data_IF_991567613785
#
_entry.id   IF_991567613785
#
_cell.length_a   1.000
_cell.length_b   1.000
_cell.length_c   1.000
_cell.angle_alpha   90.00
_cell.angle_beta   90.00
_cell.angle_gamma   90.00
#
_symmetry.space_group_name_H-M   'P 1'
#
loop_
_entity.id
_entity.type
_entity.pdbx_description
1 polymer ?
#
# COMPACT_ATOMS: atom_id res chain seq x y z
N UNK A 1 -16.94 -10.48 -3.85
CA UNK A 1 -18.06 -9.86 -2.21
C UNK A 1 -18.73 -9.17 -2.25
N UNK A 2 -20.22 -9.39 -1.99
CA UNK A 2 -21.31 -8.19 -1.54
C UNK A 2 -21.48 -7.90 0.00
N UNK A 3 -21.65 -6.97 0.35
CA UNK A 3 -22.07 -6.35 1.45
C UNK A 3 -23.74 -6.36 1.40
N UNK A 4 -24.67 -6.57 2.32
CA UNK A 4 -25.83 -6.32 2.32
C UNK A 4 -25.64 -4.85 2.95
N UNK A 5 -26.59 -3.79 2.51
CA UNK A 5 -26.94 -2.72 3.41
C UNK A 5 -28.27 -2.12 3.71
N UNK A 6 -28.66 -1.45 4.40
CA UNK A 6 -29.92 -1.29 5.12
C UNK A 6 -30.43 -0.15 3.73
N UNK A 7 -29.74 0.67 4.03
CA UNK A 7 -30.04 1.93 2.71
C UNK A 7 -29.04 2.50 1.96
N UNK A 8 -29.01 2.58 0.85
CA UNK A 8 -28.32 3.60 -0.17
C UNK A 8 -28.71 4.85 -0.21
N UNK A 9 -27.88 5.92 0.56
CA UNK A 9 -28.53 7.27 0.54
C UNK A 9 -28.25 7.86 -0.64
N UNK A 10 -26.88 7.37 -1.03
CA UNK A 10 -26.68 8.44 -1.83
C UNK A 10 -25.17 8.42 -2.29
N UNK A 11 -24.40 8.96 -3.14
CA UNK A 11 -23.35 9.14 -4.06
C UNK A 11 -22.47 10.38 -3.61
N UNK A 12 -21.19 10.50 -2.66
CA UNK A 12 -20.91 11.63 -2.77
C UNK A 12 -19.93 11.94 -3.38
N UNK A 13 -19.04 13.18 -3.53
CA UNK A 13 -17.61 13.43 -3.92
C UNK A 13 -17.22 14.17 -2.77
N UNK A 14 -16.34 13.32 -2.25
CA UNK A 14 -15.16 14.03 -1.08
C UNK A 14 -14.16 14.58 -1.50
N UNK A 15 -13.49 15.51 -1.24
CA UNK A 15 -12.07 15.62 -0.99
C UNK A 15 -11.10 15.08 -0.11
N UNK A 16 -9.88 14.48 -0.20
CA UNK A 16 -9.33 13.84 0.92
C UNK A 16 -8.63 14.83 1.40
N UNK A 17 -8.25 16.41 1.39
CA UNK A 17 -8.57 17.16 2.32
C UNK A 17 -9.88 17.35 3.76
N UNK A 18 -10.69 16.95 3.05
CA UNK A 18 -12.25 16.87 3.72
C UNK A 18 -11.95 15.53 5.17
N UNK A 19 -11.45 14.76 4.65
CA UNK A 19 -11.06 13.22 5.42
C UNK A 19 -10.05 13.41 6.85
N UNK A 20 -10.82 13.37 7.58
CA UNK A 20 -10.23 13.60 9.46
C UNK A 20 -9.51 12.33 9.70
N UNK A 21 -8.41 11.90 10.07
CA UNK A 21 -8.11 10.45 10.71
C UNK A 21 -8.86 10.65 11.91
N UNK A 22 -9.20 9.15 12.48
CA UNK A 22 -9.94 8.91 13.55
C UNK A 22 -8.30 8.88 14.60
N UNK A 23 -9.12 10.21 15.67
CA UNK A 23 -8.47 9.98 16.73
C UNK A 23 -8.23 9.14 17.56
N UNK A 24 -6.93 8.85 17.73
CA UNK A 24 -6.75 7.64 19.11
C UNK A 24 -7.72 6.87 20.04
N UNK A 25 -8.58 8.19 20.23
CA UNK A 25 -9.85 8.49 21.32
C UNK A 25 -10.90 7.09 20.97
N UNK A 26 -11.02 7.24 19.23
CA UNK A 26 -11.95 6.16 18.79
C UNK A 26 -11.73 4.71 18.24
N UNK A 27 -10.24 4.75 18.39
CA UNK A 27 -9.14 3.70 18.28
C UNK A 27 -9.07 2.50 19.08
N UNK A 28 -9.98 2.67 20.29
CA UNK A 28 -9.79 1.82 21.11
C UNK A 28 -9.47 0.20 20.77
N UNK A 29 -7.82 0.14 20.53
CA UNK A 29 -7.83 -1.39 20.17
C UNK A 29 -7.99 -1.13 18.70
N UNK A 30 -6.45 -2.38 18.21
CA UNK A 30 -6.58 -2.57 17.01
C UNK A 30 -7.17 -3.07 15.87
N UNK A 31 -8.50 -2.82 16.19
CA UNK A 31 -9.66 -4.12 15.86
C UNK A 31 -10.84 -2.15 15.06
N UNK A 32 -10.57 -1.49 14.74
CA UNK A 32 -11.38 -0.22 13.86
C UNK A 32 -11.45 -0.73 12.36
N UNK A 33 -12.08 -0.90 11.75
CA UNK A 33 -12.19 -0.77 10.69
C UNK A 33 -12.83 0.31 9.34
N UNK A 34 -12.48 1.68 10.76
CA UNK A 34 -12.70 3.18 10.53
C UNK A 34 -10.92 3.28 9.25
N UNK A 35 -11.60 4.01 8.63
CA UNK A 35 -10.14 4.93 7.84
C UNK A 35 -10.12 6.51 8.05
N UNK A 36 -11.74 6.67 7.90
CA UNK A 36 -11.25 8.21 8.09
C UNK A 36 -12.79 8.56 8.83
N UNK A 37 -13.18 9.63 9.15
CA UNK A 37 -14.66 11.07 9.27
C UNK A 37 -14.37 11.89 8.52
N UNK A 38 -15.52 12.54 7.70
CA UNK A 38 -15.94 13.21 7.07
C UNK A 38 -17.43 14.18 7.63
N UNK A 39 -17.54 15.52 7.78
CA UNK A 39 -17.98 15.93 7.74
C UNK A 39 -19.39 16.26 6.61
N UNK A 40 -20.87 15.65 6.40
CA UNK A 40 -21.33 15.74 5.29
C UNK A 40 -22.58 16.32 5.63
N UNK A 41 -23.08 17.26 5.22
CA UNK A 41 -24.56 18.24 5.37
C UNK A 41 -24.75 18.26 7.45
N UNK A 42 -23.51 18.63 7.87
CA UNK A 42 -23.69 18.60 9.48
C UNK A 42 -23.74 17.49 10.16
N UNK A 43 -23.59 16.18 9.32
CA UNK A 43 -23.77 14.90 10.01
C UNK A 43 -21.78 14.34 9.75
N UNK A 44 -21.80 13.43 11.13
CA UNK A 44 -20.42 12.26 10.86
C UNK A 44 -20.68 11.05 10.07
N UNK A 45 -19.93 10.79 8.91
CA UNK A 45 -19.75 9.66 8.51
C UNK A 45 -18.56 9.29 8.72
N UNK A 46 -18.18 8.09 8.94
CA UNK A 46 -17.30 7.17 8.96
C UNK A 46 -17.16 6.60 7.74
N UNK A 47 -16.28 6.85 7.35
CA UNK A 47 -15.41 5.34 5.88
C UNK A 47 -14.78 4.50 6.95
N UNK A 48 -15.17 3.34 5.84
CA UNK A 48 -15.15 1.96 6.54
C UNK A 48 -13.94 1.66 5.57
N UNK A 49 -13.24 0.61 6.02
CA UNK A 49 -12.16 -0.33 5.50
C UNK A 49 -12.68 -1.31 5.18
N UNK A 50 -12.88 -1.89 3.84
CA UNK A 50 -13.82 -2.80 3.58
C UNK A 50 -12.46 -4.09 3.34
N UNK A 51 -11.64 -3.59 2.84
CA UNK A 51 -10.08 -4.44 2.76
C UNK A 51 -10.12 -5.40 4.38
N UNK A 52 -10.42 -4.35 5.21
CA UNK A 52 -10.23 -4.77 6.67
C UNK A 52 -11.51 -5.79 6.99
N UNK A 53 -12.20 -4.88 6.48
CA UNK A 53 -13.52 -6.27 6.84
C UNK A 53 -13.51 -7.50 6.42
N UNK A 54 -12.88 -7.28 5.28
CA UNK A 54 -13.70 -8.35 4.49
C UNK A 54 -12.33 -9.66 5.17
N UNK A 55 -11.16 -9.24 5.44
CA UNK A 55 -10.17 -9.91 6.28
C UNK A 55 -10.29 -10.53 7.66
N UNK A 56 -10.81 -9.00 8.18
CA UNK A 56 -11.44 -9.75 9.68
C UNK A 56 -13.00 -10.85 9.63
N UNK A 57 -13.33 -10.96 8.69
CA UNK A 57 -14.62 -12.19 8.10
C UNK A 57 -13.96 -13.32 7.79
N UNK A 58 -13.08 -13.17 7.09
CA UNK A 58 -12.77 -13.93 6.21
C UNK A 58 -10.55 -14.30 6.15
N UNK A 59 -10.09 -14.29 7.38
CA UNK A 59 -8.75 -14.16 7.47
C UNK A 59 -7.57 -14.66 6.26
N UNK A 60 -8.87 -15.58 5.62
CA UNK A 60 -8.10 -16.66 4.56
C UNK A 60 -8.49 -16.24 3.05
N UNK A 61 -8.64 -15.12 2.99
CA UNK A 61 -8.55 -14.44 1.70
C UNK A 61 -7.22 -13.40 1.99
N UNK A 62 -6.68 -13.16 2.99
CA UNK A 62 -5.87 -12.29 2.92
C UNK A 62 -3.81 -12.48 2.82
N UNK A 63 -2.96 -11.75 2.87
CA UNK A 63 -2.14 -12.51 2.62
C UNK A 63 -1.52 -12.91 3.99
N UNK A 64 -1.23 -14.31 4.29
CA UNK A 64 -0.98 -14.77 5.22
C UNK A 64 0.53 -14.91 5.24
N UNK A 65 1.28 -14.19 6.23
CA UNK A 65 2.31 -13.93 6.81
C UNK A 65 2.81 -15.42 7.30
N UNK A 66 1.97 -16.75 7.51
CA UNK A 66 1.76 -17.67 8.27
C UNK A 66 2.61 -18.87 7.19
N UNK A 67 2.08 -18.24 6.11
CA UNK A 67 1.75 -18.94 4.48
C UNK A 67 2.92 -19.02 3.87
N UNK A 68 3.88 -17.86 4.11
CA UNK A 68 5.21 -17.97 3.78
C UNK A 68 6.21 -19.08 4.61
N UNK A 69 6.58 -20.47 4.28
CA UNK A 69 7.49 -21.18 4.75
C UNK A 69 8.79 -20.44 4.71
N UNK A 70 8.89 -20.54 6.54
CA UNK A 70 10.18 -20.15 6.40
C UNK A 70 11.57 -20.49 5.42
N UNK A 71 11.95 -20.71 4.50
CA UNK A 71 12.39 -21.20 3.02
C UNK A 71 13.86 -21.22 3.85
N UNK A 72 14.11 -22.41 4.59
CA UNK A 72 15.53 -22.76 5.00
C UNK A 72 16.47 -21.30 4.16
N UNK A 73 17.37 -21.18 5.07
CA UNK A 73 18.55 -20.47 4.63
C UNK A 73 18.41 -20.22 3.13
N UNK A 74 17.88 -18.94 2.75
CA UNK A 74 18.58 -18.06 1.33
C UNK A 74 19.26 -17.13 2.76
N UNK A 75 20.56 -16.58 1.60
CA UNK A 75 21.40 -16.03 2.13
C UNK A 75 20.62 -14.41 2.57
N UNK A 76 20.13 -14.28 3.59
CA UNK A 76 20.00 -12.66 3.60
C UNK A 76 20.32 -11.76 2.24
N UNK A 77 19.22 -11.37 1.89
CA UNK A 77 20.05 -10.26 0.65
C UNK A 77 19.57 -8.71 1.01
N UNK A 78 20.57 -8.02 0.82
CA UNK A 78 20.44 -6.74 1.30
C UNK A 78 20.08 -5.57 0.04
N UNK A 79 19.80 -6.61 -0.86
CA UNK A 79 19.33 -5.61 -2.11
C UNK A 79 17.78 -4.81 -1.77
N UNK A 80 18.01 -3.22 -2.05
CA UNK A 80 16.67 -2.56 -1.40
C UNK A 80 15.34 -2.58 -2.30
N UNK A 81 14.80 -2.54 -1.65
CA UNK A 81 13.66 -3.08 -2.59
C UNK A 81 12.69 -1.42 -2.13
N UNK A 82 12.05 -1.06 -2.95
CA UNK A 82 11.43 0.16 -2.92
C UNK A 82 9.69 -0.40 -3.36
N UNK A 83 8.91 -0.21 -1.97
CA UNK A 83 7.42 -0.24 -1.93
C UNK A 83 6.55 0.47 -2.10
N UNK A 84 5.80 0.87 -3.00
CA UNK A 84 4.13 2.14 -2.62
C UNK A 84 3.40 1.32 -2.73
N UNK A 85 3.09 1.57 -1.67
CA UNK A 85 1.31 0.95 -0.95
C UNK A 85 0.32 1.91 0.19
N UNK A 86 -0.05 2.55 0.43
CA UNK A 86 -0.85 3.40 0.70
C UNK A 86 -1.63 2.59 2.03
N UNK A 87 -2.06 1.68 2.25
CA UNK A 87 -2.51 0.87 3.29
C UNK A 87 -1.61 0.36 3.90
N UNK A 88 -1.46 1.13 5.40
CA UNK A 88 -0.44 0.51 6.07
C UNK A 88 -0.35 -0.89 6.75
N UNK A 89 -1.53 -1.40 6.96
CA UNK A 89 -1.89 -2.79 7.45
C UNK A 89 -1.02 -3.73 6.17
N UNK A 90 -1.56 -3.14 5.03
CA UNK A 90 -0.96 -4.36 4.09
C UNK A 90 0.53 -4.10 3.69
N UNK A 91 1.06 -2.66 3.22
CA UNK A 91 2.38 -2.43 3.39
C UNK A 91 3.60 -3.31 4.69
N UNK A 92 2.23 -3.17 6.06
CA UNK A 92 3.29 -4.20 6.78
C UNK A 92 3.44 -5.70 6.48
N UNK A 93 2.36 -6.35 6.00
CA UNK A 93 2.06 -7.71 5.78
C UNK A 93 3.26 -8.11 4.21
N UNK A 94 3.28 -6.97 3.30
CA UNK A 94 4.19 -6.95 2.26
C UNK A 94 5.92 -7.12 3.09
N UNK A 95 5.72 -5.90 3.91
CA UNK A 95 7.17 -5.84 4.94
C UNK A 95 7.81 -7.42 5.35
N UNK A 96 6.65 -7.78 6.22
CA UNK A 96 7.19 -9.06 7.04
C UNK A 96 7.31 -10.02 6.40
N UNK A 97 6.21 -10.36 5.23
CA UNK A 97 6.38 -11.65 4.28
C UNK A 97 8.08 -11.45 3.64
N UNK A 98 8.33 -10.35 2.57
CA UNK A 98 9.80 -9.96 2.53
C UNK A 98 10.83 -10.05 3.24
N UNK A 99 10.86 -9.78 4.64
CA UNK A 99 11.73 -9.87 5.61
C UNK A 99 11.85 -11.44 6.21
N UNK A 100 10.69 -11.90 6.00
CA UNK A 100 10.66 -13.67 6.60
C UNK A 100 11.62 -14.35 5.15
N UNK A 101 11.41 -13.70 3.61
CA UNK A 101 11.73 -14.45 2.77
C UNK A 101 13.19 -13.80 2.46
N UNK A 102 14.03 -12.94 3.57
CA UNK A 102 15.15 -13.08 3.17
C UNK A 102 15.27 -11.24 3.09
N UNK A 103 14.62 -10.72 2.48
CA UNK A 103 15.05 -9.26 2.00
C UNK A 103 14.82 -8.40 3.26
N UNK A 104 15.85 -7.81 3.57
CA UNK A 104 16.11 -7.01 4.89
C UNK A 104 16.09 -5.62 4.69
N UNK A 105 16.60 -5.06 3.61
CA UNK A 105 16.46 -2.86 2.94
C UNK A 105 15.08 -2.61 2.34
N UNK A 106 14.74 -2.38 2.67
CA UNK A 106 12.43 -2.13 2.40
C UNK A 106 12.68 -0.90 2.14
N UNK A 107 12.46 -0.09 1.48
CA UNK A 107 12.34 1.45 1.50
C UNK A 107 10.77 1.24 1.29
N UNK A 108 9.54 2.08 2.23
CA UNK A 108 8.67 1.91 2.26
C UNK A 108 7.95 3.60 1.25
N UNK A 109 6.95 3.43 0.99
CA UNK A 109 6.11 4.69 0.51
C UNK A 109 4.69 4.62 0.36
N UNK A 110 4.42 5.77 1.09
CA UNK A 110 2.96 5.38 1.03
C UNK A 110 2.19 6.11 -0.64
N UNK A 111 2.81 6.36 -1.48
CA UNK A 111 1.69 6.75 -2.86
C UNK A 111 2.90 6.37 -3.83
N UNK A 112 2.45 6.28 -5.29
CA UNK A 112 3.31 6.69 -6.33
C UNK A 112 4.05 7.86 -6.58
N UNK A 113 3.33 8.84 -5.96
CA UNK A 113 4.52 10.35 -5.92
C UNK A 113 5.71 10.21 -4.96
N UNK A 114 5.70 10.06 -4.01
CA UNK A 114 6.47 9.62 -3.24
C UNK A 114 7.30 8.42 -3.66
N UNK A 115 7.16 7.71 -4.15
CA UNK A 115 7.82 6.66 -4.59
C UNK A 115 9.13 7.22 -5.38
N UNK A 116 8.13 8.25 -6.73
CA UNK A 116 8.26 8.77 -7.87
C UNK A 116 9.78 9.83 -7.39
N UNK A 117 9.10 10.65 -6.46
CA UNK A 117 10.43 11.95 -5.62
C UNK A 117 11.70 10.40 -5.30
N UNK A 118 11.25 9.61 -4.51
CA UNK A 118 12.65 9.12 -4.12
C UNK A 118 13.44 8.41 -5.08
N UNK A 119 13.14 7.74 -5.83
CA UNK A 119 13.33 7.47 -7.49
C UNK A 119 14.48 8.59 -8.28
N UNK A 120 13.94 9.84 -8.48
CA UNK A 120 14.36 11.00 -8.82
C UNK A 120 15.18 11.42 -8.04
N UNK A 121 15.48 11.56 -6.47
CA UNK A 121 16.27 11.85 -5.99
C UNK A 121 17.54 11.19 -6.08
N UNK A 122 17.31 9.57 -5.99
CA UNK A 122 18.54 8.34 -5.96
C UNK A 122 19.24 8.79 -7.41
N UNK A 123 18.47 9.33 -8.33
CA UNK A 123 18.85 9.22 -10.21
C UNK A 123 19.87 10.65 -9.96
N UNK A 124 19.33 11.54 -9.37
CA UNK A 124 19.93 13.12 -9.28
C UNK A 124 21.56 12.66 -8.44
N UNK A 125 21.77 11.92 -7.46
CA UNK A 125 22.99 11.25 -7.39
C UNK A 125 23.50 10.01 -8.17
N UNK A 126 23.02 10.24 -8.80
CA UNK A 126 23.89 8.98 -9.54
C UNK A 126 23.52 7.44 -8.99
N UNK A 127 22.92 7.32 -7.93
CA UNK A 127 22.95 5.76 -7.08
C UNK A 127 21.76 5.07 -7.42
N UNK A 128 20.78 5.97 -8.43
CA UNK A 128 19.35 4.75 -8.55
C UNK A 128 19.78 3.39 -8.74
N UNK A 129 20.44 2.64 -9.78
CA UNK A 129 20.83 1.50 -9.49
C UNK A 129 21.54 0.58 -8.46
N UNK A 130 21.74 1.49 -7.46
CA UNK A 130 22.71 0.78 -6.30
C UNK A 130 21.49 0.90 -5.19
N UNK A 131 20.82 2.58 -4.77
CA UNK A 131 19.50 2.46 -4.19
C UNK A 131 18.59 1.70 -4.26
N UNK A 132 17.80 1.33 -5.19
CA UNK A 132 16.65 0.11 -5.69
C UNK A 132 17.06 -0.69 -6.89
N UNK A 133 16.84 -2.10 -6.38
CA UNK A 133 17.39 -3.03 -7.34
C UNK A 133 15.51 -3.41 -7.43
N UNK A 134 14.40 -3.45 -6.86
CA UNK A 134 13.38 -3.76 -7.25
C UNK A 134 12.23 -2.74 -6.92
N UNK A 135 11.10 -2.39 -7.57
CA UNK A 135 10.12 -1.78 -7.21
C UNK A 135 9.09 -2.84 -6.99
N UNK A 136 8.39 -2.74 -5.94
CA UNK A 136 7.04 -3.39 -5.97
C UNK A 136 5.85 -2.39 -5.37
N UNK A 137 4.57 -1.99 -6.12
CA UNK A 137 3.31 -0.91 -6.11
C UNK A 137 2.08 -1.61 -6.33
N UNK A 138 1.13 -0.96 -5.50
CA UNK A 138 -0.02 -1.49 -5.83
C UNK A 138 -0.62 -0.45 -6.75
N UNK A 139 -1.70 -0.92 -7.04
CA UNK A 139 -2.16 0.42 -8.68
C UNK A 139 -2.94 0.91 -7.93
N UNK A 140 -4.10 1.41 -6.83
CA UNK A 140 -4.98 1.90 -6.27
C UNK A 140 -4.66 3.00 -4.96
N UNK A 141 -3.40 3.70 -5.37
CA UNK A 141 -2.95 4.98 -4.46
C UNK A 141 -3.29 6.47 -4.97
N UNK A 142 -3.51 6.69 -3.81
CA UNK A 142 -3.54 8.78 -3.58
C UNK A 142 -2.62 9.42 -4.57
N UNK A 143 -2.78 10.22 -4.91
CA UNK A 143 -1.65 11.44 -5.35
C UNK A 143 -1.19 10.81 -6.93
N UNK A 144 -0.76 9.44 -7.23
CA UNK A 144 0.03 9.06 -7.72
C UNK A 144 -0.30 7.34 -7.96
N UNK A 145 -0.82 7.29 -8.64
CA UNK A 145 -1.57 5.59 -8.69
C UNK A 145 -0.07 4.67 -9.47
N UNK A 146 -0.14 3.37 -9.26
CA UNK A 146 0.46 2.52 -9.51
C UNK A 146 0.78 2.34 -11.70
N UNK A 147 -0.26 2.54 -11.97
CA UNK A 147 -0.51 2.53 -13.32
C UNK A 147 1.28 3.80 -14.26
N UNK A 148 0.40 5.17 -13.38
CA UNK A 148 1.13 6.54 -13.37
C UNK A 148 2.80 6.19 -13.33
N UNK A 149 2.68 5.72 -11.89
CA UNK A 149 4.45 5.06 -11.78
C UNK A 149 5.11 4.44 -12.57
N UNK A 150 4.42 3.29 -13.26
CA UNK A 150 5.08 2.11 -13.64
C UNK A 150 5.55 3.23 -14.77
N UNK A 151 4.46 3.96 -15.82
CA UNK A 151 4.48 4.87 -16.70
C UNK A 151 5.83 5.32 -16.77
N UNK A 152 5.59 6.29 -15.52
CA UNK A 152 6.86 6.85 -15.75
C UNK A 152 8.37 6.30 -15.19
N UNK A 153 8.21 5.52 -14.33
CA UNK A 153 9.99 4.18 -14.49
C UNK A 153 9.94 3.75 -15.91
N UNK A 154 8.91 3.72 -16.50
CA UNK A 154 9.43 2.50 -18.15
C UNK A 154 9.64 3.58 -19.01
N UNK A 155 9.67 5.14 -19.14
CA UNK A 155 9.78 5.67 -19.59
C UNK A 155 11.10 6.36 -19.54
N UNK A 156 11.74 6.23 -18.15
CA UNK A 156 13.33 6.95 -17.73
C UNK A 156 13.98 6.26 -18.14
N UNK A 157 15.40 6.23 -18.95
CA UNK A 157 16.48 6.01 -19.34
C UNK A 157 17.27 4.91 -18.03
N UNK A 158 17.27 5.05 -16.99
CA UNK A 158 17.93 4.64 -16.32
C UNK A 158 17.02 3.89 -15.16
N UNK A 159 15.62 3.75 -14.99
CA UNK A 159 14.85 3.68 -14.14
C UNK A 159 14.44 2.04 -14.73
N UNK A 160 14.03 2.72 -16.33
CA UNK A 160 13.12 1.54 -16.62
C UNK A 160 13.62 -0.23 -16.16
N UNK A 161 15.49 0.07 -16.50
CA UNK A 161 15.46 -1.14 -16.17
C UNK A 161 15.82 -1.86 -14.77
N UNK A 162 15.15 -1.22 -14.08
CA UNK A 162 14.71 -1.46 -12.64
C UNK A 162 13.28 -2.54 -12.77
N UNK A 163 13.93 -4.13 -12.56
CA UNK A 163 12.26 -4.59 -12.45
C UNK A 163 11.59 -3.88 -11.43
N UNK A 164 9.87 -4.61 -11.87
CA UNK A 164 8.81 -3.22 -11.05
C UNK A 164 7.81 -4.36 -11.51
N UNK A 165 7.34 -4.76 -10.08
CA UNK A 165 6.32 -5.58 -9.87
C UNK A 165 4.69 -4.77 -9.36
N UNK A 166 3.79 -5.26 -10.25
CA UNK A 166 2.66 -4.57 -10.04
C UNK A 166 2.00 -5.49 -9.25
N UNK A 167 1.53 -5.34 -7.70
CA UNK A 167 0.96 -6.17 -6.77
C UNK A 167 -0.46 -5.35 -6.78
N UNK A 168 -1.55 -6.02 -7.01
CA UNK A 168 -3.30 -5.73 -6.90
C UNK A 168 -3.63 -6.58 -5.72
N UNK A 169 -4.67 -6.02 -4.69
CA UNK A 169 -5.17 -6.58 -3.75
C UNK A 169 -7.00 -7.14 -4.82
N UNK A 170 -7.28 -6.26 -6.00
CA UNK A 170 -8.24 -6.50 -6.94
C UNK A 170 -8.24 -7.80 -7.74
N UNK A 171 -7.21 -8.51 -7.75
CA UNK A 171 -6.82 -9.39 -9.21
C UNK A 171 -7.68 -10.95 -8.34
N UNK A 172 -9.15 -11.30 -9.14
CA UNK A 172 -9.62 -12.37 -8.97
C UNK A 172 -8.88 -13.49 -9.66
#
# INVERSE_FOLDING_TARGET
IAFHVDEVIGIHRVSWEDIIKPDSTINTEDKSAATGVIKLEGKLVVILDFEKIVTDISPETGLKVSDVEERTARDRSDSPILIAEDSPLLGKMISECLKKSGYTNLIMTMNGQEAWDKLTEFKKKGTVRQDVHCIITDIEMPLMDGHRLTKLCKSDDEIKKIPLIIFSSLVN
#
